data_IF_026760846228
#
_entry.id   IF_026760846228
#
_cell.length_a   1.000
_cell.length_b   1.000
_cell.length_c   1.000
_cell.angle_alpha   90.00
_cell.angle_beta   90.00
_cell.angle_gamma   90.00
#
_symmetry.space_group_name_H-M   'P 1'
#
loop_
_entity.id
_entity.type
_entity.pdbx_description
1 polymer ?
#
# COMPACT_ATOMS: atom_id res chain seq x y z
N UNK A 1 4.40 -15.87 -9.99
CA UNK A 1 4.11 -16.73 -9.27
C UNK A 1 5.54 -17.41 -9.09
N UNK A 2 6.03 -17.53 -7.94
CA UNK A 2 7.69 -18.21 -7.87
C UNK A 2 7.25 -19.39 -6.68
N UNK A 3 8.12 -20.52 -7.25
CA UNK A 3 7.41 -21.59 -7.03
C UNK A 3 9.09 -22.92 -6.95
N UNK A 4 9.72 -23.47 -6.30
CA UNK A 4 10.01 -24.58 -6.85
C UNK A 4 9.47 -25.60 -7.85
N UNK A 5 7.98 -25.46 -7.68
CA UNK A 5 6.80 -26.60 -8.35
C UNK A 5 6.74 -26.43 -9.48
N UNK A 6 7.10 -24.84 -10.15
CA UNK A 6 7.04 -24.40 -11.68
C UNK A 6 7.95 -24.57 -12.51
N UNK A 7 7.75 -24.99 -13.81
CA UNK A 7 9.06 -24.66 -14.83
C UNK A 7 9.38 -23.65 -14.79
N UNK A 8 11.01 -23.43 -14.89
CA UNK A 8 11.43 -22.02 -15.73
C UNK A 8 11.12 -21.54 -16.48
N UNK A 9 10.81 -20.09 -16.38
CA UNK A 9 10.56 -19.34 -17.61
C UNK A 9 9.53 -19.54 -18.39
N UNK A 10 8.32 -19.85 -17.15
CA UNK A 10 7.17 -20.60 -17.85
C UNK A 10 6.37 -18.38 -17.85
N UNK A 11 5.42 -19.01 -18.90
CA UNK A 11 4.61 -18.05 -18.79
C UNK A 11 3.22 -18.46 -19.51
N UNK A 12 2.38 -18.19 -18.44
CA UNK A 12 0.47 -18.51 -18.42
C UNK A 12 -0.13 -17.73 -19.04
N UNK A 13 -1.31 -17.73 -20.48
CA UNK A 13 -1.87 -16.74 -20.54
C UNK A 13 -3.00 -16.52 -20.20
N UNK A 14 -3.07 -17.79 -19.66
CA UNK A 14 -4.53 -18.21 -18.76
C UNK A 14 -5.19 -19.28 -18.54
N UNK A 15 -6.35 -19.82 -18.06
CA UNK A 15 -6.88 -21.18 -17.36
C UNK A 15 -7.11 -21.99 -17.86
N UNK A 16 -6.95 -21.79 -19.43
CA UNK A 16 -7.61 -22.79 -20.28
C UNK A 16 -9.03 -22.81 -20.33
N UNK A 17 -9.87 -21.82 -19.62
CA UNK A 17 -11.03 -22.12 -20.38
C UNK A 17 -11.69 -23.07 -18.75
N UNK A 18 -11.02 -22.77 -17.90
CA UNK A 18 -11.67 -23.83 -16.63
C UNK A 18 -12.11 -22.65 -15.47
N UNK A 19 -12.80 -22.85 -14.74
CA UNK A 19 -13.68 -23.71 -14.56
C UNK A 19 -14.66 -23.66 -15.52
N UNK A 20 -14.98 -22.17 -16.33
CA UNK A 20 -15.91 -21.81 -17.13
C UNK A 20 -15.14 -21.49 -18.24
N UNK A 21 -15.96 -21.42 -19.36
CA UNK A 21 -15.06 -20.98 -20.48
C UNK A 21 -14.74 -19.37 -20.54
N UNK A 22 -15.53 -18.78 -20.00
CA UNK A 22 -14.87 -17.17 -19.57
C UNK A 22 -14.23 -17.17 -18.48
N UNK A 23 -13.64 -17.81 -17.64
CA UNK A 23 -12.39 -17.86 -16.18
C UNK A 23 -11.54 -17.24 -16.72
N UNK A 24 -11.06 -16.41 -15.94
CA UNK A 24 -9.75 -15.83 -16.22
C UNK A 24 -8.55 -16.19 -14.30
N UNK A 25 -7.44 -15.45 -14.84
CA UNK A 25 -6.66 -15.78 -13.46
C UNK A 25 -6.56 -13.88 -12.87
N UNK A 26 -7.24 -14.37 -11.49
CA UNK A 26 -7.83 -12.96 -10.91
C UNK A 26 -7.22 -13.31 -9.17
N UNK A 27 -7.51 -12.42 -8.58
CA UNK A 27 -7.47 -12.40 -7.11
C UNK A 27 -7.91 -13.57 -6.60
N UNK A 28 -9.48 -14.02 -6.90
CA UNK A 28 -10.28 -14.88 -6.24
C UNK A 28 -9.00 -16.37 -6.94
N UNK A 29 -8.51 -16.15 -7.29
CA UNK A 29 -7.81 -17.38 -8.34
C UNK A 29 -7.22 -18.31 -6.88
N UNK A 30 -6.76 -17.31 -5.91
CA UNK A 30 -5.93 -18.17 -4.74
C UNK A 30 -6.76 -18.74 -3.97
N UNK A 31 -7.61 -18.47 -3.52
CA UNK A 31 -8.52 -19.38 -2.64
C UNK A 31 -9.62 -20.56 -3.21
N UNK A 32 -9.69 -19.96 -4.47
CA UNK A 32 -10.17 -21.36 -5.42
C UNK A 32 -9.54 -22.40 -5.71
N UNK A 33 -8.06 -22.24 -5.67
CA UNK A 33 -7.08 -23.28 -5.70
C UNK A 33 -6.28 -23.70 -4.33
N UNK A 34 -6.65 -23.02 -3.37
CA UNK A 34 -6.56 -23.91 -2.07
C UNK A 34 -8.20 -24.60 -1.93
N UNK A 35 -9.06 -24.24 -1.89
CA UNK A 35 -9.89 -25.39 -2.68
C UNK A 35 -10.07 -26.38 -3.20
N UNK A 36 -9.24 -26.12 -4.43
CA UNK A 36 -8.96 -27.56 -5.55
C UNK A 36 -7.90 -28.55 -4.88
N UNK A 37 -7.00 -27.92 -4.57
CA UNK A 37 -5.79 -28.59 -4.02
C UNK A 37 -5.77 -29.30 -2.98
N UNK A 38 -6.61 -28.67 -1.88
CA UNK A 38 -7.16 -29.71 -0.83
C UNK A 38 -8.52 -30.43 -0.79
N UNK A 39 -8.56 -30.38 -1.67
CA UNK A 39 -10.16 -31.07 -2.16
C UNK A 39 -11.14 -30.85 -0.99
N UNK A 40 -11.44 -29.14 -0.58
CA UNK A 40 -12.32 -28.79 0.31
C UNK A 40 -14.02 -29.11 0.32
N UNK A 41 -14.44 -29.86 0.90
CA UNK A 41 -15.88 -29.83 1.35
C UNK A 41 -16.88 -28.75 1.34
N UNK A 42 -16.40 -27.57 1.86
CA UNK A 42 -17.15 -26.18 1.94
C UNK A 42 -17.84 -26.13 0.65
N UNK A 43 -18.25 -25.02 1.10
CA UNK A 43 -18.81 -24.07 -0.47
C UNK A 43 -17.71 -23.36 -0.84
N UNK A 44 -17.95 -22.97 -1.92
CA UNK A 44 -17.08 -21.81 -2.23
C UNK A 44 -17.65 -20.25 -1.85
N UNK A 45 -16.67 -19.55 -0.99
CA UNK A 45 -16.99 -18.29 -0.19
C UNK A 45 -17.80 -17.37 -1.08
N UNK A 46 -17.78 -16.76 -2.34
CA UNK A 46 -18.20 -16.25 -3.14
C UNK A 46 -18.58 -16.75 -4.89
N UNK A 47 -19.42 -16.01 -5.78
CA UNK A 47 -19.64 -16.60 -6.97
C UNK A 47 -18.11 -15.93 -7.77
N UNK A 48 -17.19 -15.39 -7.49
CA UNK A 48 -16.31 -14.70 -7.74
C UNK A 48 -15.00 -16.03 -7.66
N UNK A 49 -14.69 -16.35 -6.71
CA UNK A 49 -14.04 -17.76 -6.36
C UNK A 49 -14.52 -18.82 -6.81
N UNK A 50 -16.09 -19.33 -7.15
CA UNK A 50 -16.35 -20.45 -7.93
C UNK A 50 -16.11 -19.90 -9.15
N UNK A 51 -15.76 -18.90 -9.69
CA UNK A 51 -15.85 -18.65 -11.47
C UNK A 51 -14.37 -18.54 -11.92
N UNK A 52 -13.08 -18.53 -10.64
CA UNK A 52 -11.94 -18.41 -11.02
C UNK A 52 -11.00 -19.18 -11.44
N UNK A 53 -10.47 -18.72 -12.58
CA UNK A 53 -8.92 -19.89 -12.80
C UNK A 53 -8.12 -20.71 -11.75
N UNK A 54 -7.72 -21.84 -11.90
CA UNK A 54 -7.46 -22.70 -10.65
C UNK A 54 -5.93 -22.66 -11.17
N UNK A 55 -4.31 -22.29 -10.33
CA UNK A 55 -3.11 -22.77 -10.68
C UNK A 55 -2.46 -24.07 -10.24
N UNK A 56 -3.73 -25.16 -9.88
CA UNK A 56 -3.14 -26.28 -9.94
C UNK A 56 -2.22 -27.04 -11.11
N UNK A 57 -3.07 -26.45 -12.44
CA UNK A 57 -2.21 -26.45 -14.20
C UNK A 57 -0.78 -26.19 -13.74
N UNK A 58 -0.50 -25.16 -12.95
CA UNK A 58 0.92 -24.82 -12.76
C UNK A 58 1.95 -25.17 -11.96
N UNK A 59 0.77 -25.51 -10.87
CA UNK A 59 1.81 -25.65 -9.76
C UNK A 59 2.61 -27.34 -9.05
N UNK A 60 1.22 -28.44 -10.01
CA UNK A 60 1.25 -29.59 -10.07
C UNK A 60 1.85 -30.51 -11.16
N UNK A 61 2.24 -29.40 -12.07
CA UNK A 61 3.32 -29.72 -12.94
C UNK A 61 4.43 -30.76 -12.85
N UNK A 62 4.63 -30.66 -11.84
CA UNK A 62 6.04 -31.59 -11.56
C UNK A 62 5.88 -32.81 -10.64
N UNK A 63 6.70 -33.67 -10.58
CA UNK A 63 6.70 -34.51 -9.43
C UNK A 63 7.58 -34.55 -8.81
N UNK A 64 8.78 -33.63 -8.39
CA UNK A 64 10.14 -33.20 -8.01
C UNK A 64 9.79 -31.71 -7.86
N UNK A 65 10.65 -30.80 -6.71
CA UNK A 65 10.55 -29.55 -6.60
C UNK A 65 11.83 -29.19 -7.85
N UNK A 66 12.20 -28.31 -8.48
CA UNK A 66 13.21 -27.52 -9.17
C UNK A 66 14.56 -27.77 -8.05
N UNK A 67 15.64 -27.59 -8.15
CA UNK A 67 16.99 -27.34 -7.49
C UNK A 67 17.46 -26.18 -7.66
N UNK A 68 17.65 -25.23 -9.07
CA UNK A 68 17.92 -24.23 -9.73
C UNK A 68 17.08 -22.85 -8.91
N UNK A 69 16.58 -22.65 -7.79
CA UNK A 69 15.67 -21.71 -7.81
C UNK A 69 16.47 -20.98 -6.88
N UNK A 70 16.64 -19.64 -6.62
CA UNK A 70 17.73 -18.88 -6.07
C UNK A 70 16.97 -18.79 -4.15
N UNK A 71 17.80 -19.00 -3.62
CA UNK A 71 17.46 -18.92 -2.04
C UNK A 71 17.42 -17.40 -1.82
N UNK A 72 18.60 -16.63 -2.38
CA UNK A 72 18.95 -15.29 -2.26
C UNK A 72 18.53 -14.47 -3.29
N UNK A 73 18.20 -13.54 -3.61
CA UNK A 73 17.80 -12.22 -4.72
C UNK A 73 18.88 -11.82 -4.88
N UNK A 74 19.92 -11.43 -5.31
CA UNK A 74 20.97 -10.82 -5.53
C UNK A 74 20.12 -8.97 -5.24
N UNK A 75 21.27 -8.10 -4.78
CA UNK A 75 20.95 -6.32 -4.75
C UNK A 75 20.19 -5.99 -5.42
N UNK A 76 19.45 -5.37 -5.48
CA UNK A 76 19.00 -5.09 -6.81
C UNK A 76 19.68 -3.34 -7.21
N UNK A 77 19.87 -3.66 -8.78
CA UNK A 77 20.91 -2.45 -9.11
C UNK A 77 19.79 -1.16 -8.70
N UNK A 78 20.88 -0.19 -8.25
CA UNK A 78 20.20 1.15 -8.25
C UNK A 78 19.69 1.64 -9.47
N UNK A 79 18.29 2.16 -9.32
CA UNK A 79 17.49 2.47 -10.58
C UNK A 79 17.62 3.94 -10.78
N UNK A 80 18.32 4.38 -9.64
CA UNK A 80 18.79 6.31 -10.08
C UNK A 80 20.53 6.20 -9.52
N UNK A 81 21.16 6.63 -10.36
CA UNK A 81 22.61 7.06 -10.07
C UNK A 81 22.69 7.98 -8.77
N UNK A 82 21.64 8.45 -9.06
CA UNK A 82 22.30 10.02 -8.07
C UNK A 82 20.63 10.01 -6.49
N UNK A 83 21.22 10.94 -5.53
CA UNK A 83 20.36 10.61 -4.80
C UNK A 83 19.30 11.56 -4.94
N UNK A 84 18.39 11.92 -3.82
CA UNK A 84 17.42 12.80 -3.92
C UNK A 84 17.75 14.25 -3.90
N UNK A 85 17.52 14.77 -5.10
CA UNK A 85 17.70 15.80 -5.31
C UNK A 85 16.99 17.15 -3.83
N UNK A 86 17.19 17.20 -2.41
CA UNK A 86 16.54 17.88 -1.53
C UNK A 86 16.18 19.36 -1.77
N UNK A 87 17.23 20.06 -2.40
CA UNK A 87 17.18 21.59 -2.62
C UNK A 87 15.92 21.86 -3.80
N UNK A 88 15.19 20.76 -4.55
CA UNK A 88 14.63 20.90 -5.70
C UNK A 88 13.45 21.47 -5.35
N UNK A 89 12.24 22.18 -6.12
CA UNK A 89 11.28 22.16 -5.55
C UNK A 89 10.39 21.19 -5.50
N UNK A 90 9.13 20.92 -4.95
CA UNK A 90 8.15 20.05 -5.00
C UNK A 90 7.45 19.48 -6.28
N UNK A 91 7.48 18.25 -6.74
CA UNK A 91 6.33 17.89 -7.57
C UNK A 91 5.07 17.98 -7.32
N UNK A 92 4.48 18.11 -8.83
CA UNK A 92 2.85 18.17 -8.41
C UNK A 92 2.08 17.25 -7.28
N UNK A 93 3.09 15.51 -8.13
CA UNK A 93 2.34 14.90 -6.71
C UNK A 93 3.20 14.50 -5.39
N UNK A 94 4.08 15.89 -5.43
CA UNK A 94 4.92 15.88 -3.77
C UNK A 94 3.60 16.66 -2.71
N UNK A 95 3.25 17.97 -3.89
CA UNK A 95 2.55 18.80 -3.08
C UNK A 95 0.94 18.75 -2.74
N UNK A 96 0.16 17.67 -3.59
CA UNK A 96 -0.94 16.70 -3.14
C UNK A 96 -0.62 15.91 -2.13
N UNK A 97 0.81 15.16 -1.61
CA UNK A 97 1.20 14.37 -0.59
C UNK A 97 0.81 15.29 0.48
N UNK A 98 1.64 16.75 0.52
CA UNK A 98 1.28 17.60 1.18
C UNK A 98 0.23 18.36 1.69
N UNK A 99 -0.63 18.09 0.44
CA UNK A 99 -2.16 18.58 1.48
C UNK A 99 -2.72 17.31 2.20
N UNK A 100 -2.70 16.24 1.61
CA UNK A 100 -3.02 15.07 2.90
C UNK A 100 -2.48 15.73 3.97
N UNK A 101 -1.50 15.65 3.98
CA UNK A 101 -0.28 16.07 5.07
C UNK A 101 -1.20 16.97 6.28
N UNK A 102 -1.33 18.01 5.19
CA UNK A 102 -2.16 19.45 5.92
C UNK A 102 -3.27 19.17 6.14
N UNK A 103 -3.91 18.55 5.62
CA UNK A 103 -5.64 17.53 6.52
C UNK A 103 -4.97 16.93 7.94
N UNK A 104 -4.68 16.00 7.82
CA UNK A 104 -3.77 15.20 8.90
C UNK A 104 -3.81 15.75 10.12
N UNK A 105 -2.83 16.88 10.05
CA UNK A 105 -2.21 18.06 11.36
C UNK A 105 -3.62 19.30 11.54
N UNK A 106 -4.28 19.43 10.76
CA UNK A 106 -5.36 20.52 10.70
C UNK A 106 -4.95 21.73 10.12
N UNK A 107 -4.23 21.69 9.53
CA UNK A 107 -3.49 23.17 8.60
C UNK A 107 -4.42 23.12 7.67
N UNK A 108 -5.36 22.20 6.82
CA UNK A 108 -6.57 22.43 5.99
C UNK A 108 -7.49 23.52 6.07
N UNK A 109 -7.56 24.06 7.48
CA UNK A 109 -8.04 25.32 7.72
C UNK A 109 -7.21 26.73 7.52
N UNK A 110 -6.02 26.51 6.87
CA UNK A 110 -5.02 27.79 6.69
C UNK A 110 -5.45 28.56 5.41
N UNK A 111 -5.58 29.70 4.92
CA UNK A 111 -6.06 30.11 4.06
C UNK A 111 -4.91 29.67 2.85
N UNK A 112 -3.43 29.46 2.98
CA UNK A 112 -2.77 28.85 1.69
C UNK A 112 -3.06 27.29 1.28
N UNK A 113 -4.55 26.59 2.27
CA UNK A 113 -4.82 25.40 1.65
C UNK A 113 -6.05 25.59 0.61
N UNK A 114 -6.10 24.87 -0.50
CA UNK A 114 -4.75 23.97 -0.70
C UNK A 114 -4.02 24.55 -1.53
N UNK A 115 -4.28 25.70 -2.38
CA UNK A 115 -3.34 26.48 -3.80
C UNK A 115 -2.28 26.77 -3.45
N UNK A 116 -1.78 27.20 -2.27
CA UNK A 116 -0.30 27.37 -1.95
C UNK A 116 0.59 26.65 -0.60
N UNK A 117 0.05 25.66 -0.32
CA UNK A 117 1.01 24.94 0.32
C UNK A 117 1.79 23.88 -0.34
N UNK A 118 3.08 24.41 -0.12
CA UNK A 118 4.30 23.29 -0.74
C UNK A 118 4.78 24.03 -1.44
N UNK A 119 3.96 24.91 -2.01
CA UNK A 119 5.10 25.68 -3.75
C UNK A 119 5.65 26.03 -3.58
N UNK A 120 6.27 26.74 -2.11
CA UNK A 120 7.84 27.09 -2.25
C UNK A 120 8.46 26.34 -1.76
N UNK A 121 8.62 25.15 -1.37
CA UNK A 121 9.06 24.09 -0.11
C UNK A 121 9.49 23.32 -1.23
N UNK A 122 11.29 23.63 -0.52
CA UNK A 122 12.44 22.41 -1.42
C UNK A 122 11.81 20.78 -0.78
N UNK A 123 12.14 19.45 -1.52
CA UNK A 123 11.78 18.50 -1.21
C UNK A 123 12.11 17.82 0.14
N UNK A 124 13.13 18.75 0.81
CA UNK A 124 13.69 18.54 2.25
C UNK A 124 12.45 18.82 3.41
N UNK A 125 12.14 20.51 2.88
CA UNK A 125 10.70 20.70 3.92
C UNK A 125 9.51 20.07 3.61
N UNK A 126 9.27 19.55 2.60
CA UNK A 126 8.25 18.69 2.26
C UNK A 126 8.18 17.42 3.07
N UNK A 127 9.25 16.94 2.90
CA UNK A 127 9.52 15.58 3.97
C UNK A 127 9.55 15.81 5.22
N UNK A 128 10.13 16.92 6.14
CA UNK A 128 10.33 17.46 7.15
C UNK A 128 8.76 17.82 7.75
N UNK A 129 7.59 18.61 6.52
CA UNK A 129 6.42 18.49 6.86
C UNK A 129 5.58 17.54 6.81
N UNK A 130 5.69 16.45 6.15
CA UNK A 130 4.68 15.12 6.32
C UNK A 130 5.44 14.36 7.27
N UNK A 131 6.36 14.23 7.64
CA UNK A 131 6.78 13.35 9.22
C UNK A 131 6.50 14.01 10.41
N UNK A 132 5.95 15.29 10.10
CA UNK A 132 5.78 15.81 11.13
C UNK A 132 3.87 15.84 11.75
N UNK A 133 3.58 15.81 10.12
CA UNK A 133 2.32 15.85 10.23
C UNK A 133 1.63 14.08 10.79
N UNK A 134 2.28 13.15 10.39
CA UNK A 134 2.38 11.83 10.58
C UNK A 134 2.12 11.47 11.93
N UNK A 135 3.22 12.32 12.48
CA UNK A 135 3.83 12.24 13.90
C UNK A 135 2.78 12.56 14.86
N UNK A 136 1.96 13.94 14.77
CA UNK A 136 1.39 14.55 15.46
C UNK A 136 -0.04 13.94 15.28
N UNK A 137 -0.71 13.23 13.67
CA UNK A 137 -1.78 12.33 14.17
C UNK A 137 -2.00 11.77 15.17
N UNK A 138 -0.69 10.56 14.87
CA UNK A 138 -0.54 9.56 15.67
C UNK A 138 -0.30 9.64 16.87
N UNK A 139 0.11 10.72 17.23
CA UNK A 139 0.39 10.77 18.82
C UNK A 139 -1.41 11.97 19.50
N UNK A 140 -1.65 12.13 18.68
CA UNK A 140 -2.89 12.36 18.97
C UNK A 140 -4.39 11.49 18.84
N UNK A 141 -4.00 10.49 17.98
CA UNK A 141 -5.04 9.14 18.06
C UNK A 141 -4.40 8.21 18.84
N UNK A 142 -3.04 8.03 19.93
CA UNK A 142 -2.72 7.59 20.66
C UNK A 142 -3.57 8.09 21.73
N UNK A 143 -3.38 9.32 22.10
CA UNK A 143 -4.29 10.17 23.48
C UNK A 143 -5.27 9.69 23.36
N UNK A 144 -5.92 9.90 22.35
CA UNK A 144 -7.84 9.86 22.13
C UNK A 144 -8.16 8.63 22.59
N UNK A 145 -7.47 7.92 21.69
CA UNK A 145 -7.14 6.30 22.72
C UNK A 145 -7.11 6.10 24.17
N UNK A 146 -6.00 6.45 25.18
CA UNK A 146 -5.87 6.29 26.20
C UNK A 146 -7.24 7.04 26.89
N UNK A 147 -7.89 8.56 26.58
CA UNK A 147 -8.96 9.32 26.89
C UNK A 147 -10.21 8.33 26.94
N UNK A 148 -10.31 7.20 26.27
CA UNK A 148 -11.37 5.92 26.29
C UNK A 148 -12.36 6.48 25.19
N UNK A 149 -11.86 7.55 23.95
CA UNK A 149 -12.86 8.01 23.00
C UNK A 149 -12.55 6.73 22.07
N UNK A 150 -13.96 6.74 21.47
CA UNK A 150 -14.59 5.90 20.81
C UNK A 150 -13.70 5.57 19.46
N UNK A 151 -13.25 4.15 18.88
CA UNK A 151 -12.15 4.14 17.78
C UNK A 151 -13.29 4.31 16.82
N UNK A 152 -14.05 4.19 16.46
CA UNK A 152 -14.84 5.11 15.57
C UNK A 152 -14.49 6.78 15.19
N UNK A 153 -14.75 7.03 16.21
CA UNK A 153 -14.52 8.77 16.18
C UNK A 153 -12.85 8.98 15.76
N UNK A 154 -13.38 9.65 14.50
CA UNK A 154 -12.39 10.78 13.51
C UNK A 154 -11.52 11.85 14.86
N UNK A 155 -10.08 11.74 14.73
CA UNK A 155 -9.84 12.54 15.70
C UNK A 155 -9.65 14.04 15.14
N UNK A 156 -9.92 14.92 15.50
CA UNK A 156 -9.77 16.19 14.39
C UNK A 156 -8.45 17.21 15.41
N UNK A 157 -8.09 17.30 14.49
CA UNK A 157 -6.66 18.18 14.77
C UNK A 157 -6.63 19.53 14.32
N UNK A 158 -6.44 20.73 15.49
CA UNK A 158 -5.85 22.00 15.18
C UNK A 158 -4.74 21.97 14.85
N UNK A 159 -4.73 23.40 13.74
CA UNK A 159 -3.69 23.78 13.21
C UNK A 159 -2.43 23.95 14.21
N UNK A 160 -1.42 24.28 13.57
CA UNK A 160 -0.06 23.97 14.35
C UNK A 160 0.06 25.57 14.59
N UNK A 161 -0.53 26.75 14.13
CA UNK A 161 -0.55 27.97 14.62
C UNK A 161 -1.57 28.45 15.41
N UNK A 162 -2.17 27.65 15.73
CA UNK A 162 -2.99 27.68 17.32
C UNK A 162 -2.95 27.85 18.43
N UNK A 163 -1.86 27.06 18.54
CA UNK A 163 -0.85 26.37 19.71
C UNK A 163 0.10 27.51 20.34
N UNK A 164 -0.05 28.55 19.91
CA UNK A 164 0.97 29.74 20.30
C UNK A 164 0.45 30.22 21.96
N UNK A 165 0.72 29.79 22.93
CA UNK A 165 0.36 30.45 24.23
C UNK A 165 0.43 31.93 24.03
N UNK A 166 -0.03 32.77 24.25
CA UNK A 166 0.46 34.10 25.13
C UNK A 166 0.45 34.35 26.01
N UNK A 167 2.13 34.03 26.49
CA UNK A 167 2.78 34.80 27.72
C UNK A 167 2.12 36.03 27.95
N UNK A 168 0.99 36.31 29.16
CA UNK A 168 1.12 37.33 29.56
C UNK A 168 1.96 38.37 29.65
N UNK A 169 2.31 39.34 29.96
CA UNK A 169 3.22 40.25 30.56
C UNK A 169 3.06 40.47 31.69
#
# INVERSE_FOLDING_TARGET
>A
MVSPWIDKSTVVHGPNGKPFPTSEYEHSSIPATVKKIFNMSSPFLTKRDEWAGTFEGIVLTRTEPRTDCPETLPTPVKIRQTDANENAKLSEFQQEMLQLAAVLKGDHILSSFPATIGKEMTVKQGKEYMEDAVKRFLEAGLLAKKMGVDGEQVVQMKPSLTTRSTKNP
#
